data_IF_702977210299
#
_entry.id   IF_702977210299
#
_cell.length_a   1.000
_cell.length_b   1.000
_cell.length_c   1.000
_cell.angle_alpha   90.00
_cell.angle_beta   90.00
_cell.angle_gamma   90.00
#
_symmetry.space_group_name_H-M   'P 1'
#
loop_
_entity.id
_entity.type
_entity.pdbx_description
1 polymer ?
#
# COMPACT_ATOMS: atom_id res chain seq x y z
N UNK A 1 17.52 0.89 8.04
CA UNK A 1 17.47 1.95 7.03
C UNK A 1 16.15 1.18 6.66
N UNK A 2 14.51 2.31 6.74
CA UNK A 2 13.38 1.62 6.86
C UNK A 2 13.09 2.27 5.53
N UNK A 3 12.28 1.46 4.77
CA UNK A 3 11.62 1.89 3.14
C UNK A 3 9.82 1.79 3.70
N UNK A 4 9.71 3.01 3.04
CA UNK A 4 7.83 3.60 3.24
C UNK A 4 7.55 4.17 1.99
N UNK A 5 6.53 3.71 1.44
CA UNK A 5 5.88 3.79 -0.17
C UNK A 5 4.93 4.91 0.55
N UNK A 6 4.53 5.50 -0.52
CA UNK A 6 3.26 6.84 -0.17
C UNK A 6 2.58 6.52 -0.99
N UNK A 7 1.54 5.20 -1.24
CA UNK A 7 0.38 4.74 -2.65
C UNK A 7 -0.48 3.75 -1.90
N UNK A 8 -1.49 3.67 -2.42
CA UNK A 8 -2.46 2.79 -2.15
C UNK A 8 -2.71 2.19 -3.38
N UNK A 9 -1.92 1.87 -4.62
CA UNK A 9 -2.14 1.54 -5.81
C UNK A 9 -1.64 -0.70 -5.70
N UNK A 10 -2.25 -1.17 -5.24
CA UNK A 10 -2.07 -2.48 -4.93
C UNK A 10 -0.57 -3.31 -5.99
N UNK A 11 -0.78 -2.96 -7.17
CA UNK A 11 0.61 -3.21 -8.02
C UNK A 11 1.76 -2.24 -7.91
N UNK A 12 1.56 -0.95 -7.59
CA UNK A 12 2.43 0.10 -7.32
C UNK A 12 3.55 -1.06 -5.95
N UNK A 13 2.68 -1.32 -4.87
CA UNK A 13 3.35 -1.97 -4.05
C UNK A 13 3.48 -3.54 -3.87
N UNK A 14 2.71 -3.99 -4.81
CA UNK A 14 3.70 -5.31 -4.93
C UNK A 14 4.99 -5.21 -5.61
N UNK A 15 5.62 -4.54 -6.77
CA UNK A 15 6.56 -4.24 -7.98
C UNK A 15 7.32 -3.54 -6.53
N UNK A 16 7.11 -2.69 -5.61
CA UNK A 16 7.72 -2.08 -4.57
C UNK A 16 8.22 -3.42 -4.13
N UNK A 17 7.59 -3.96 -3.36
CA UNK A 17 8.33 -5.29 -2.32
C UNK A 17 8.85 -6.24 -3.00
N UNK A 18 8.64 -6.73 -4.71
CA UNK A 18 9.22 -6.99 -4.85
C UNK A 18 11.03 -6.76 -4.98
N UNK A 19 11.66 -5.74 -5.27
CA UNK A 19 12.52 -5.36 -5.18
C UNK A 19 13.06 -4.18 -4.31
N UNK A 20 12.76 -4.09 -3.24
CA UNK A 20 12.74 -3.40 -1.93
C UNK A 20 12.24 -3.96 -1.01
N UNK A 21 12.98 -3.87 0.48
CA UNK A 21 12.47 -4.26 1.95
C UNK A 21 11.68 -2.94 2.72
N UNK A 22 10.38 -3.13 1.81
CA UNK A 22 9.52 -2.60 2.58
C UNK A 22 8.96 -2.69 3.60
N UNK A 23 8.76 -1.98 4.60
CA UNK A 23 8.64 -2.44 6.30
C UNK A 23 6.75 -1.65 6.22
N UNK A 24 6.04 -0.68 5.04
CA UNK A 24 5.21 0.04 5.26
C UNK A 24 4.62 0.80 4.40
N UNK A 25 3.33 1.26 4.68
CA UNK A 25 2.49 2.30 3.12
C UNK A 25 1.99 3.11 4.28
N UNK A 26 2.19 4.46 3.61
CA UNK A 26 2.01 5.84 4.14
C UNK A 26 0.16 6.14 3.13
N UNK A 27 -0.69 6.93 3.54
CA UNK A 27 -1.69 7.44 2.42
C UNK A 27 -1.78 8.51 2.96
N UNK A 28 -3.02 9.47 2.55
CA UNK A 28 -3.58 10.46 2.68
C UNK A 28 -5.00 10.77 1.42
N UNK A 29 -6.13 11.37 2.65
CA UNK A 29 -7.15 11.60 1.78
C UNK A 29 -7.11 11.85 0.20
N UNK A 30 -5.64 12.46 -0.14
CA UNK A 30 -6.00 12.88 -1.63
C UNK A 30 -5.42 11.50 -2.64
N UNK A 31 -4.38 10.69 -2.35
CA UNK A 31 -3.96 9.27 -2.67
C UNK A 31 -5.12 8.28 -2.63
N UNK A 32 -6.05 8.16 -1.63
CA UNK A 32 -7.28 7.47 -1.57
C UNK A 32 -7.75 7.87 -2.65
N UNK A 33 -8.21 8.85 -2.48
CA UNK A 33 -9.35 9.55 -3.55
C UNK A 33 -8.96 9.34 -5.20
N UNK A 34 -7.86 9.50 -5.45
CA UNK A 34 -6.87 8.87 -6.99
C UNK A 34 -7.20 8.21 -6.95
N UNK A 35 -6.82 7.13 -6.19
CA UNK A 35 -7.12 5.39 -6.50
C UNK A 35 -8.29 4.90 -6.30
N UNK A 36 -9.56 5.65 -5.54
CA UNK A 36 -10.87 5.52 -5.72
C UNK A 36 -11.06 3.97 -5.34
N UNK A 37 -10.62 3.49 -4.11
CA UNK A 37 -11.40 1.77 -3.92
C UNK A 37 -12.46 1.25 -3.90
N UNK A 38 -12.75 0.73 -4.67
CA UNK A 38 -14.38 0.29 -4.52
C UNK A 38 -14.86 -0.03 -2.63
N UNK A 39 -14.04 -0.60 -1.94
CA UNK A 39 -14.45 -0.42 -0.32
C UNK A 39 -12.98 -0.45 -0.11
N UNK A 40 -13.09 0.85 0.47
CA UNK A 40 -11.78 1.25 1.42
C UNK A 40 -10.96 0.70 2.17
N UNK A 41 -12.12 -0.59 3.53
CA UNK A 41 -10.96 -1.02 3.92
C UNK A 41 -10.75 -2.48 3.77
N UNK A 42 -11.12 -3.20 2.82
CA UNK A 42 -10.87 -3.97 2.47
C UNK A 42 -9.49 -4.10 1.47
N UNK A 43 -9.42 -2.65 0.66
CA UNK A 43 -8.33 -2.25 -0.11
C UNK A 43 -7.16 -2.34 0.64
N UNK A 44 -7.74 -1.65 2.18
CA UNK A 44 -6.14 -1.30 2.98
C UNK A 44 -5.55 -2.49 4.08
N UNK A 45 -6.90 -3.62 3.86
CA UNK A 45 -6.49 -5.44 4.39
C UNK A 45 -5.60 -5.64 3.70
N UNK A 46 -6.14 -5.62 2.19
CA UNK A 46 -5.00 -6.23 1.32
C UNK A 46 -3.56 -5.69 1.09
N UNK A 47 -3.68 -4.30 1.30
CA UNK A 47 -2.35 -3.38 1.94
C UNK A 47 -1.55 -4.54 2.95
N UNK A 48 -1.97 -4.72 3.86
CA UNK A 48 -1.06 -5.22 4.90
C UNK A 48 -1.08 -6.93 4.53
N UNK A 49 -1.47 -7.52 3.68
CA UNK A 49 -1.61 -8.80 3.59
C UNK A 49 -0.28 -8.60 2.61
N UNK A 50 -0.21 -8.08 1.41
CA UNK A 50 0.89 -8.02 0.78
C UNK A 50 1.96 -7.52 1.29
N UNK A 51 1.92 -6.47 2.19
CA UNK A 51 3.11 -5.90 3.27
C UNK A 51 3.86 -7.10 4.21
N UNK A 52 3.31 -8.30 4.41
CA UNK A 52 3.05 -8.99 5.42
C UNK A 52 3.03 -8.81 7.00
N UNK A 53 2.00 -7.70 6.89
CA UNK A 53 1.54 -7.64 8.65
C UNK A 53 0.19 -8.25 9.11
N UNK A 54 -0.06 -8.96 8.98
CA UNK A 54 -1.62 -9.77 9.07
C UNK A 54 -1.81 -9.84 10.84
#
# INVERSE_FOLDING_TARGET
>A
MEFIIDTVDLNEIKEAVEYLPIVGVTSNPSIVKATSPENFFDHMRKIREIIGME
#
